data_IF_428538766098
#
_entry.id   IF_428538766098
#
_cell.length_a   1.000
_cell.length_b   1.000
_cell.length_c   1.000
_cell.angle_alpha   90.00
_cell.angle_beta   90.00
_cell.angle_gamma   90.00
#
_symmetry.space_group_name_H-M   'P 1'
#
loop_
_entity.id
_entity.type
_entity.pdbx_description
1 polymer ?
#
# COMPACT_ATOMS: atom_id res chain seq x y z
N UNK A 1 -22.99 5.52 -8.75
CA UNK A 1 -22.79 6.16 -7.60
C UNK A 1 -21.05 5.89 -7.75
N UNK A 2 -20.12 6.22 -7.63
CA UNK A 2 -18.64 6.55 -7.82
C UNK A 2 -17.96 5.84 -6.28
N UNK A 3 -17.13 4.84 -6.13
CA UNK A 3 -16.59 3.95 -4.68
C UNK A 3 -16.10 4.83 -3.96
N UNK A 4 -15.42 6.09 -4.51
CA UNK A 4 -14.73 7.59 -3.77
C UNK A 4 -15.12 8.07 -3.47
N UNK A 5 -16.95 8.28 -3.45
CA UNK A 5 -17.86 9.23 -3.39
C UNK A 5 -18.51 8.69 -1.51
N UNK A 6 -18.86 6.67 -1.91
CA UNK A 6 -19.21 6.61 -0.76
C UNK A 6 -18.03 6.12 0.25
N UNK A 7 -16.71 6.09 -0.09
CA UNK A 7 -15.44 6.14 0.83
C UNK A 7 -15.87 7.72 1.82
N UNK A 8 -15.58 8.68 0.73
CA UNK A 8 -15.70 10.29 1.53
C UNK A 8 -16.58 10.48 2.56
N UNK A 9 -17.83 9.47 2.51
CA UNK A 9 -18.98 9.95 3.39
C UNK A 9 -19.18 8.67 4.20
N UNK A 10 -17.87 7.81 4.51
CA UNK A 10 -18.54 6.75 5.27
C UNK A 10 -19.23 5.80 5.15
N UNK A 11 -20.01 5.50 3.90
CA UNK A 11 -21.07 4.95 3.40
C UNK A 11 -20.70 3.71 3.22
N UNK A 12 -20.47 2.32 3.81
CA UNK A 12 -19.85 1.40 3.78
C UNK A 12 -20.79 0.67 3.20
N UNK A 13 -22.32 0.75 3.14
CA UNK A 13 -23.84 0.47 2.14
C UNK A 13 -23.11 0.11 1.19
N UNK A 14 -23.44 1.58 0.66
CA UNK A 14 -22.91 2.13 -0.91
C UNK A 14 -22.16 1.54 -1.40
N UNK A 15 -20.64 1.09 -0.64
CA UNK A 15 -19.57 0.72 -0.88
C UNK A 15 -19.60 -0.85 -1.18
N UNK A 16 -20.19 -1.43 -1.13
CA UNK A 16 -20.21 -3.01 -0.36
C UNK A 16 -21.54 -3.37 -1.44
N UNK A 17 -22.47 -2.72 -1.51
CA UNK A 17 -23.41 -2.65 -2.97
C UNK A 17 -22.52 -2.68 -4.19
N UNK A 18 -21.39 -1.67 -4.53
CA UNK A 18 -20.28 -1.50 -5.45
C UNK A 18 -19.44 -2.73 -5.96
N UNK A 19 -18.92 -2.80 -4.19
CA UNK A 19 -17.79 -4.27 -4.74
C UNK A 19 -18.26 -5.13 -5.03
N UNK A 20 -19.95 -5.45 -4.52
CA UNK A 20 -20.39 -6.99 -4.77
C UNK A 20 -20.90 -6.68 -6.02
N UNK A 21 -20.92 -5.82 -6.72
CA UNK A 21 -21.74 -5.46 -7.98
C UNK A 21 -20.03 -5.95 -9.06
N UNK A 22 -18.82 -5.15 -8.64
CA UNK A 22 -17.77 -4.80 -9.01
C UNK A 22 -16.42 -5.36 -8.47
N UNK A 23 -16.29 -6.32 -7.82
CA UNK A 23 -14.82 -6.77 -7.00
C UNK A 23 -13.75 -6.56 -7.72
N UNK A 24 -13.31 -5.93 -9.34
CA UNK A 24 -12.55 -5.67 -9.51
C UNK A 24 -11.50 -4.54 -8.75
N UNK A 25 -12.93 -3.28 -8.27
CA UNK A 25 -12.54 -1.87 -7.79
C UNK A 25 -11.84 -2.24 -7.13
N UNK A 26 -11.84 -3.10 -5.34
CA UNK A 26 -11.11 -3.25 -4.77
C UNK A 26 -9.32 -3.21 -5.31
N UNK A 27 -8.62 -3.90 -6.44
CA UNK A 27 -7.91 -3.79 -6.40
C UNK A 27 -7.29 -2.70 -7.66
N UNK A 28 -8.12 -2.39 -8.42
CA UNK A 28 -8.47 -1.77 -9.73
C UNK A 28 -7.39 -0.14 -9.21
N UNK A 29 -6.49 0.47 -9.54
CA UNK A 29 -6.43 1.85 -9.59
C UNK A 29 -6.92 2.52 -9.80
N UNK A 30 -7.27 3.69 -9.46
CA UNK A 30 -8.07 5.11 -9.65
C UNK A 30 -7.64 6.64 -9.83
N UNK A 31 -8.12 6.93 -10.89
CA UNK A 31 -7.57 8.26 -11.34
C UNK A 31 -5.91 8.24 -11.97
N UNK A 32 -4.98 9.21 -12.12
CA UNK A 32 -4.28 9.49 -12.27
C UNK A 32 -2.84 9.01 -11.27
N UNK A 33 -3.08 9.13 -10.05
CA UNK A 33 -2.02 9.04 -9.01
C UNK A 33 -1.95 7.35 -8.61
N UNK A 34 -2.83 6.65 -9.22
CA UNK A 34 -2.82 5.05 -9.02
C UNK A 34 -2.91 5.26 -7.86
N UNK A 35 -4.45 5.33 -7.39
CA UNK A 35 -4.83 5.46 -5.96
C UNK A 35 -5.66 4.27 -6.00
N UNK A 36 -6.04 3.18 -5.34
CA UNK A 36 -6.76 2.23 -4.99
C UNK A 36 -7.91 2.76 -4.28
N UNK A 37 -8.65 1.81 -4.08
CA UNK A 37 -10.57 2.14 -3.03
C UNK A 37 -9.30 2.56 -1.47
N UNK A 38 -8.68 1.47 -1.63
CA UNK A 38 -8.27 1.55 0.34
C UNK A 38 -7.25 2.74 0.46
N UNK A 39 -6.22 3.29 -0.10
CA UNK A 39 -5.81 4.63 -0.06
C UNK A 39 -7.15 5.67 -0.08
N UNK A 40 -7.72 6.10 -1.02
CA UNK A 40 -8.88 6.78 -0.75
C UNK A 40 -9.47 7.18 0.62
N UNK A 41 -9.90 5.54 1.11
CA UNK A 41 -9.98 5.46 2.32
C UNK A 41 -9.48 5.88 3.32
N UNK A 42 -8.13 6.14 3.36
CA UNK A 42 -6.84 6.13 4.47
C UNK A 42 -6.68 8.24 4.51
N UNK A 43 -6.81 8.75 3.09
CA UNK A 43 -6.18 9.91 2.78
C UNK A 43 -7.70 11.22 3.11
N UNK A 44 -7.03 12.23 3.60
CA UNK A 44 -8.09 13.26 4.23
C UNK A 44 -8.50 13.13 5.48
N UNK A 45 -9.76 12.18 5.14
CA UNK A 45 -10.58 11.32 6.14
C UNK A 45 -10.88 10.04 6.46
N UNK A 46 -9.51 9.39 7.36
CA UNK A 46 -9.54 7.65 7.49
C UNK A 46 -10.92 7.30 7.90
N UNK A 47 -11.28 6.52 7.34
CA UNK A 47 -13.08 5.54 7.51
C UNK A 47 -12.58 4.38 7.85
N UNK A 48 -12.39 4.30 9.03
CA UNK A 48 -12.38 2.71 9.75
C UNK A 48 -12.58 1.45 9.09
N UNK A 49 -14.53 1.46 8.79
CA UNK A 49 -15.17 0.46 8.12
C UNK A 49 -15.09 0.76 6.86
N UNK A 50 -14.89 1.46 6.12
CA UNK A 50 -14.35 1.62 4.50
C UNK A 50 -13.24 0.83 4.46
N UNK A 51 -11.74 1.17 5.39
CA UNK A 51 -10.88 0.65 5.29
C UNK A 51 -10.18 -0.79 5.52
N UNK A 52 -11.48 -1.43 6.80
CA UNK A 52 -11.73 -2.23 7.07
C UNK A 52 -12.60 -3.72 6.08
N UNK A 53 -13.43 -2.83 5.49
CA UNK A 53 -14.35 -3.86 4.72
C UNK A 53 -13.57 -4.01 2.88
N UNK A 54 -12.48 -3.14 2.70
CA UNK A 54 -11.74 -3.30 1.56
C UNK A 54 -10.65 -4.22 1.73
N UNK A 55 -10.08 -4.18 3.14
CA UNK A 55 -9.13 -5.41 3.29
C UNK A 55 -9.32 -6.49 3.92
N UNK A 56 -10.70 -6.63 4.10
CA UNK A 56 -11.65 -8.22 3.85
C UNK A 56 -11.65 -8.41 2.58
N UNK A 57 -11.81 -7.69 1.66
CA UNK A 57 -12.34 -8.36 0.45
C UNK A 57 -10.92 -8.77 -0.54
N UNK A 58 -9.77 -8.09 -0.09
CA UNK A 58 -8.53 -8.42 -0.49
C UNK A 58 -8.03 -7.24 -1.18
N UNK A 59 -7.74 -6.14 -0.65
CA UNK A 59 -7.14 -4.96 -0.92
C UNK A 59 -5.98 -5.09 -0.16
N UNK A 60 -4.90 -4.85 -1.05
CA UNK A 60 -3.39 -4.77 -0.79
C UNK A 60 -2.66 -3.84 0.14
N UNK A 61 -2.73 -4.19 1.63
CA UNK A 61 -2.27 -2.74 2.32
C UNK A 61 -1.08 -2.42 1.73
N UNK A 62 -0.34 -2.86 1.21
CA UNK A 62 1.18 -2.50 0.88
C UNK A 62 1.37 -2.11 -0.99
N UNK A 63 0.39 -1.66 -1.30
CA UNK A 63 0.34 -1.46 -2.65
C UNK A 63 0.29 0.37 -2.85
N UNK A 64 1.63 0.36 -3.40
CA UNK A 64 1.60 1.77 -3.69
C UNK A 64 1.32 2.52 -4.63
N UNK A 65 1.11 3.91 -4.48
CA UNK A 65 1.19 4.80 -5.28
C UNK A 65 1.96 5.16 -6.45
N UNK A 66 1.62 5.76 -7.85
CA UNK A 66 2.23 6.86 -8.68
C UNK A 66 3.62 6.85 -7.95
N UNK A 67 3.63 8.07 -6.47
CA UNK A 67 5.09 8.36 -6.09
C UNK A 67 5.57 7.27 -5.43
N UNK A 68 4.87 6.17 -4.60
CA UNK A 68 6.08 4.85 -4.21
C UNK A 68 5.31 5.00 -3.16
N UNK A 69 4.37 5.70 -2.47
CA UNK A 69 4.21 5.47 -1.06
C UNK A 69 2.65 4.32 -0.95
N UNK A 70 3.06 4.18 0.10
CA UNK A 70 2.30 2.90 0.75
C UNK A 70 0.69 3.65 1.45
N UNK A 71 -0.19 2.88 1.79
CA UNK A 71 -1.10 3.48 2.11
C UNK A 71 -0.93 3.67 3.46
N UNK A 72 -0.19 3.35 4.53
CA UNK A 72 0.51 3.10 5.92
C UNK A 72 1.20 4.54 5.97
N UNK A 73 1.82 4.96 5.07
CA UNK A 73 3.28 6.21 4.94
C UNK A 73 2.32 7.23 4.51
N UNK A 74 1.47 7.08 4.18
CA UNK A 74 0.32 8.23 3.79
C UNK A 74 -0.64 8.21 4.77
N UNK A 75 -1.38 7.38 5.27
CA UNK A 75 -2.03 7.72 6.29
C UNK A 75 -1.44 8.17 7.84
N UNK A 76 -0.17 8.15 7.78
CA UNK A 76 1.23 8.94 8.94
C UNK A 76 1.03 10.20 8.43
N UNK A 77 1.06 10.64 7.36
CA UNK A 77 1.21 11.86 6.61
C UNK A 77 -0.13 12.56 6.79
N UNK A 78 -1.03 12.34 6.44
CA UNK A 78 -2.35 13.38 6.19
C UNK A 78 -3.17 13.10 7.89
N UNK A 79 -2.83 11.63 8.58
CA UNK A 79 -4.27 11.85 9.18
C UNK A 79 -3.55 12.05 10.66
N UNK A 80 -2.30 10.81 10.78
CA UNK A 80 -2.21 9.83 12.06
C UNK A 80 -2.82 9.19 12.96
N UNK A 81 -4.10 8.28 12.36
CA UNK A 81 -5.25 7.65 12.48
C UNK A 81 -4.72 6.40 13.48
N UNK A 82 -4.63 6.26 14.18
CA UNK A 82 -4.22 5.21 14.96
C UNK A 82 -4.49 3.73 14.43
N UNK A 83 -6.33 3.90 15.00
CA UNK A 83 -7.00 2.74 14.39
C UNK A 83 -6.90 2.47 13.09
N UNK A 84 -6.72 3.25 12.26
CA UNK A 84 -6.52 2.49 11.01
C UNK A 84 -5.25 2.32 10.72
N UNK A 85 -4.05 3.03 11.69
CA UNK A 85 -2.48 2.30 11.65
C UNK A 85 -3.04 0.73 12.18
N UNK A 86 -3.40 0.64 13.33
CA UNK A 86 -3.26 -0.65 13.58
C UNK A 86 -4.09 -1.77 13.08
N UNK A 87 -5.31 -1.26 12.39
CA UNK A 87 -5.95 -2.49 10.98
C UNK A 87 -4.76 -2.50 10.17
N UNK A 88 -4.45 -1.73 9.43
CA UNK A 88 -3.42 -1.70 8.38
C UNK A 88 -2.35 -3.10 8.74
N UNK A 89 -1.60 -2.42 10.05
CA UNK A 89 -1.13 -3.73 10.71
C UNK A 89 -1.50 -5.29 10.72
N UNK A 90 -2.37 -5.33 11.26
CA UNK A 90 -3.11 -6.20 11.55
C UNK A 90 -3.00 -7.11 10.00
N UNK A 91 -3.71 -6.64 8.66
CA UNK A 91 -3.74 -6.83 7.49
C UNK A 91 -2.42 -7.54 7.23
N UNK A 92 -1.16 -7.08 7.87
CA UNK A 92 0.49 -7.35 7.29
C UNK A 92 0.94 -6.36 6.39
N UNK A 93 0.49 -4.90 6.64
CA UNK A 93 0.86 -3.56 6.23
C UNK A 93 2.12 -3.42 6.73
N UNK A 94 3.19 -3.38 5.97
CA UNK A 94 4.90 -3.11 6.51
C UNK A 94 4.89 -1.70 7.06
N UNK A 95 5.28 -1.81 8.20
CA UNK A 95 5.36 -0.21 9.17
C UNK A 95 5.93 0.55 8.23
N UNK A 96 5.54 1.71 8.87
CA UNK A 96 6.82 3.18 8.00
C UNK A 96 7.90 3.27 8.24
N UNK A 97 9.22 2.46 7.17
CA UNK A 97 10.33 2.18 7.27
C UNK A 97 10.67 4.00 7.88
N UNK A 98 10.83 2.98 9.41
CA UNK A 98 11.46 4.70 9.98
C UNK A 98 12.90 5.55 9.97
N UNK A 99 13.03 4.80 9.12
CA UNK A 99 14.81 5.47 8.41
C UNK A 99 15.24 5.78 6.84
N UNK A 100 15.12 7.07 6.64
CA UNK A 100 15.75 7.65 5.57
C UNK A 100 14.62 8.68 4.63
N UNK A 101 14.85 10.11 4.80
CA UNK A 101 14.62 11.22 4.29
C UNK A 101 15.25 10.96 3.09
N UNK A 102 14.85 10.27 1.71
CA UNK A 102 15.33 10.71 0.85
C UNK A 102 14.26 9.93 -0.33
N UNK A 103 13.88 10.53 -0.94
CA UNK A 103 12.47 10.07 -1.95
C UNK A 103 13.13 8.97 -3.93
N UNK A 104 14.05 8.07 -3.21
CA UNK A 104 14.63 7.31 -4.38
C UNK A 104 15.05 6.10 -4.10
N UNK A 105 15.23 5.38 -2.94
CA UNK A 105 15.16 4.05 -2.71
C UNK A 105 14.36 3.29 -1.44
N UNK A 106 13.11 2.55 -2.48
CA UNK A 106 12.30 1.26 -2.55
C UNK A 106 11.90 0.76 -3.13
N UNK A 107 11.23 1.28 -4.37
CA UNK A 107 10.46 0.48 -5.12
C UNK A 107 11.21 0.54 -6.43
N UNK A 108 12.54 -0.41 -6.23
CA UNK A 108 12.65 -1.50 -7.43
C UNK A 108 12.98 -2.94 -6.82
N UNK A 109 12.82 -3.39 -6.09
CA UNK A 109 12.90 -4.75 -5.37
C UNK A 109 11.80 -6.30 -4.72
N UNK A 110 10.84 -6.05 -5.74
CA UNK A 110 10.04 -7.04 -5.56
C UNK A 110 9.85 -8.22 -7.05
N UNK A 111 11.00 -7.80 -7.57
CA UNK A 111 11.17 -9.15 -8.77
C UNK A 111 12.60 -9.92 -8.96
N UNK A 112 12.83 -10.51 -8.09
CA UNK A 112 13.96 -11.24 -8.36
C UNK A 112 13.94 -12.65 -6.74
N UNK A 113 12.78 -13.73 -7.23
CA UNK A 113 13.57 -15.02 -6.02
C UNK A 113 14.77 -15.72 -7.44
N UNK A 114 15.58 -15.86 -6.43
CA UNK A 114 16.52 -17.21 -7.74
C UNK A 114 17.79 -17.05 -6.68
N UNK A 115 18.51 -18.10 -6.21
CA UNK A 115 19.35 -18.67 -6.14
C UNK A 115 20.85 -18.22 -6.52
N UNK A 116 21.77 -18.26 -5.99
CA UNK A 116 22.44 -19.46 -5.31
C UNK A 116 23.82 -19.06 -5.62
N UNK A 117 24.56 -19.65 -4.07
CA UNK A 117 26.07 -19.90 -4.03
C UNK A 117 27.00 -18.75 -4.31
N UNK A 118 28.16 -18.38 -2.85
CA UNK A 118 28.92 -18.98 -2.79
C UNK A 118 30.06 -18.47 -2.34
N UNK A 119 30.34 -17.83 -1.73
CA UNK A 119 31.81 -16.94 -1.71
C UNK A 119 32.94 -17.59 -2.06
N UNK A 120 34.02 -16.63 -2.98
CA UNK A 120 35.26 -16.93 -3.21
C UNK A 120 35.88 -15.75 -3.51
N UNK A 121 36.68 -15.13 -2.45
CA UNK A 121 38.30 -14.54 -3.38
C UNK A 121 39.04 -15.27 -4.29
N UNK A 122 39.23 -14.22 -5.06
CA UNK A 122 40.33 -14.45 -5.57
C UNK A 122 41.48 -13.72 -5.39
N UNK A 123 42.77 -14.36 -5.36
CA UNK A 123 44.07 -13.44 -5.44
C UNK A 123 44.66 -13.31 -6.70
N UNK A 124 45.46 -12.53 -7.09
CA UNK A 124 46.71 -12.68 -7.60
C UNK A 124 47.69 -11.37 -7.86
N UNK A 125 48.80 -11.74 -7.12
CA UNK A 125 49.71 -11.08 -8.10
C UNK A 125 50.41 -11.34 -9.28
N UNK A 126 51.49 -10.52 -10.37
CA UNK A 126 52.21 -11.06 -10.70
C UNK A 126 52.80 -9.32 -11.23
N UNK A 127 54.04 -8.89 -11.21
CA UNK A 127 55.68 -9.12 -10.93
C UNK A 127 55.34 -9.82 -12.68
N UNK A 128 56.15 -8.95 -13.65
CA UNK A 128 57.03 -9.27 -14.66
C UNK A 128 57.71 -7.74 -14.87
#
# INVERSE_FOLDING_TARGET
>A
MDAERAIRNNDVESLEALVNAHPELVTEESGFDGHTLLFTALVNRPSYDCAKFLLDNGADPNHVDVTGETPLSTLHDFSGDTQCEELLLAYGANPPNKRSSSPTSQNKKAAEQGRAHQSTTRPESKSE
#
